data_IF_217512407588
#
_entry.id   IF_217512407588
#
_cell.length_a   1.000
_cell.length_b   1.000
_cell.length_c   1.000
_cell.angle_alpha   90.00
_cell.angle_beta   90.00
_cell.angle_gamma   90.00
#
_symmetry.space_group_name_H-M   'P 1'
#
loop_
_entity.id
_entity.type
_entity.pdbx_description
1 polymer ?
#
# COMPACT_ATOMS: atom_id res chain seq x y z
N UNK A 1 7.29 1.90 29.90
CA UNK A 1 6.31 1.42 29.31
C UNK A 1 5.66 1.08 30.76
N UNK A 2 4.55 2.05 31.56
CA UNK A 2 3.94 1.32 32.49
C UNK A 2 2.71 0.93 32.45
N UNK A 3 2.70 -0.83 33.00
CA UNK A 3 1.15 -1.54 33.63
C UNK A 3 0.56 -0.99 34.20
N UNK A 4 -0.40 -0.65 34.86
CA UNK A 4 -0.77 -0.64 35.78
C UNK A 4 -1.92 -1.14 36.20
N UNK A 5 -2.35 -1.61 37.45
CA UNK A 5 -3.30 -2.62 38.07
C UNK A 5 -4.68 -1.75 38.14
N UNK A 6 -5.81 -2.01 37.47
CA UNK A 6 -6.84 -0.94 38.03
C UNK A 6 -8.01 -2.40 38.16
N UNK A 7 -8.54 -1.98 39.58
CA UNK A 7 -9.70 -2.95 40.19
C UNK A 7 -8.92 -4.77 39.65
N UNK A 8 -9.37 -5.97 39.51
CA UNK A 8 -8.59 -6.77 39.20
C UNK A 8 -8.16 -7.18 38.23
N UNK A 9 -7.60 -6.10 37.06
CA UNK A 9 -7.54 -5.94 35.65
C UNK A 9 -6.13 -5.28 35.42
N UNK A 10 -4.74 -5.85 34.90
CA UNK A 10 -3.85 -4.49 34.29
C UNK A 10 -4.11 -3.76 33.18
N UNK A 11 -3.96 -2.66 33.19
CA UNK A 11 -3.93 -1.65 31.93
C UNK A 11 -2.84 -1.23 31.02
N UNK A 12 -2.48 -1.29 30.50
CA UNK A 12 -1.14 -0.40 29.82
C UNK A 12 -1.80 1.11 29.60
N UNK A 13 -0.78 1.47 30.27
CA UNK A 13 -0.61 2.89 30.04
C UNK A 13 0.31 3.87 29.69
N UNK A 14 -0.04 4.43 28.06
CA UNK A 14 1.63 5.09 27.56
C UNK A 14 0.93 6.29 27.18
N UNK A 15 2.16 7.20 26.74
CA UNK A 15 1.78 8.43 25.78
C UNK A 15 2.06 8.32 24.80
N UNK A 16 1.13 8.93 23.91
CA UNK A 16 1.36 9.05 22.37
C UNK A 16 2.34 9.76 22.13
N UNK A 17 3.13 9.00 21.24
CA UNK A 17 4.35 9.51 20.25
C UNK A 17 3.83 10.58 20.15
N UNK A 18 4.43 11.99 19.78
CA UNK A 18 4.24 13.30 19.16
C UNK A 18 4.11 13.53 17.36
N UNK A 19 4.61 12.45 16.87
CA UNK A 19 4.64 12.21 15.54
C UNK A 19 3.36 11.30 15.26
N UNK A 20 2.65 10.55 16.11
CA UNK A 20 1.19 9.92 15.73
C UNK A 20 0.22 11.39 16.45
N UNK A 21 0.40 12.25 16.51
CA UNK A 21 -0.62 13.30 17.54
C UNK A 21 -1.61 14.08 16.12
N UNK A 22 -1.16 14.25 14.76
CA UNK A 22 -1.98 14.20 13.57
C UNK A 22 -3.32 13.27 13.57
N UNK A 23 -2.88 11.64 13.97
CA UNK A 23 -3.63 10.42 13.69
C UNK A 23 -4.47 10.06 14.82
N UNK A 24 -3.82 10.62 16.26
CA UNK A 24 -4.39 10.19 17.34
C UNK A 24 -4.27 11.21 18.41
N UNK A 25 -5.81 12.19 18.81
CA UNK A 25 -5.77 12.82 19.50
C UNK A 25 -5.77 13.02 20.97
N UNK A 26 -5.74 11.70 21.43
CA UNK A 26 -5.28 11.37 22.36
C UNK A 26 -4.36 11.52 23.46
N UNK A 27 -4.28 12.44 24.16
CA UNK A 27 -2.39 11.98 25.06
C UNK A 27 -1.73 10.70 25.18
N UNK A 28 -2.93 9.88 25.87
CA UNK A 28 -2.76 8.89 26.91
C UNK A 28 -3.13 8.19 26.05
N UNK A 29 -2.95 6.68 25.81
CA UNK A 29 -3.31 5.56 26.11
C UNK A 29 -3.76 4.67 26.97
N UNK A 30 -5.37 4.23 27.33
CA UNK A 30 -5.37 3.41 28.35
C UNK A 30 -5.86 2.46 27.56
N UNK A 31 -5.51 0.84 28.25
CA UNK A 31 -6.22 -0.32 27.75
C UNK A 31 -6.00 -1.58 28.22
N UNK A 32 -6.75 -1.84 28.62
CA UNK A 32 -7.41 -3.36 29.22
C UNK A 32 -6.77 -4.66 28.48
N UNK A 33 -5.76 -5.05 29.23
CA UNK A 33 -5.14 -6.38 28.98
C UNK A 33 -6.21 -7.64 29.44
N UNK A 34 -6.98 -7.39 29.90
CA UNK A 34 -7.84 -8.91 30.48
C UNK A 34 -7.07 -9.96 31.07
N UNK A 35 -6.08 -9.40 32.01
CA UNK A 35 -6.05 -10.60 32.46
C UNK A 35 -5.30 -9.67 34.40
N UNK A 36 -5.31 -10.74 35.11
CA UNK A 36 -4.85 -10.33 36.85
C UNK A 36 -3.49 -11.10 36.71
N UNK A 37 -2.74 -11.50 35.71
CA UNK A 37 -1.23 -11.68 35.81
C UNK A 37 -0.72 -10.80 34.74
N UNK A 38 0.40 -10.39 35.78
CA UNK A 38 1.42 -9.26 35.20
C UNK A 38 2.37 -9.78 34.71
N UNK A 39 2.82 -10.81 34.42
CA UNK A 39 3.72 -11.71 33.32
C UNK A 39 2.68 -11.64 31.60
N UNK A 40 1.58 -12.19 31.87
CA UNK A 40 0.71 -11.61 30.75
C UNK A 40 0.01 -10.88 30.47
N UNK A 41 0.26 -9.73 30.99
CA UNK A 41 0.37 -8.57 30.99
C UNK A 41 1.06 -7.57 30.16
N UNK A 42 2.20 -7.89 30.50
CA UNK A 42 3.84 -7.50 29.92
C UNK A 42 3.54 -7.55 28.21
N UNK A 43 3.25 -8.89 28.28
CA UNK A 43 2.89 -9.51 27.00
C UNK A 43 2.54 -9.22 26.17
N UNK A 44 1.01 -9.21 26.79
CA UNK A 44 -0.30 -8.14 25.78
C UNK A 44 0.43 -6.74 25.59
N UNK A 45 0.38 -5.94 26.76
CA UNK A 45 0.84 -4.71 26.49
C UNK A 45 2.03 -4.73 25.35
N UNK A 46 2.90 -5.51 24.89
CA UNK A 46 3.81 -5.16 24.13
C UNK A 46 3.50 -5.45 23.10
N UNK A 47 2.71 -6.27 22.30
CA UNK A 47 1.51 -6.77 21.13
C UNK A 47 0.60 -5.60 21.30
N UNK A 48 -0.14 -5.21 22.08
CA UNK A 48 -1.32 -4.01 21.72
C UNK A 48 -1.29 -2.80 21.44
N UNK A 49 0.62 -2.19 21.99
CA UNK A 49 1.02 -1.22 21.75
C UNK A 49 1.79 -1.30 20.41
N UNK A 50 2.52 -2.01 19.88
CA UNK A 50 3.13 -2.83 18.34
C UNK A 50 1.32 -2.68 17.26
N UNK A 51 0.04 -3.06 17.43
CA UNK A 51 -0.83 -2.88 16.70
C UNK A 51 -1.59 -1.03 16.54
N UNK A 52 -0.87 -0.44 17.57
CA UNK A 52 -1.35 0.36 17.73
C UNK A 52 -0.35 1.45 16.84
N UNK A 53 0.85 0.98 17.09
CA UNK A 53 1.94 1.55 16.07
C UNK A 53 1.55 1.62 14.52
N UNK A 54 1.93 0.53 14.54
CA UNK A 54 1.04 -0.04 12.83
C UNK A 54 -0.47 0.25 11.85
N UNK A 55 -1.27 0.73 13.42
CA UNK A 55 -1.88 1.39 13.24
C UNK A 55 -2.02 2.63 12.50
N UNK A 56 -1.16 3.88 13.01
CA UNK A 56 -1.02 5.34 13.13
C UNK A 56 -0.01 5.41 12.04
N UNK A 57 0.99 4.39 12.24
CA UNK A 57 1.94 4.26 10.77
C UNK A 57 1.11 4.13 9.23
N UNK A 58 0.16 3.58 9.39
CA UNK A 58 -0.90 3.04 8.49
C UNK A 58 -1.55 3.95 7.95
N UNK A 59 -2.27 4.83 8.92
CA UNK A 59 -2.88 6.23 9.04
C UNK A 59 -1.91 7.47 8.21
N UNK A 60 -1.18 7.59 8.44
CA UNK A 60 -0.14 8.35 8.36
C UNK A 60 0.34 8.05 6.95
N UNK A 61 0.59 7.12 6.38
CA UNK A 61 0.72 6.71 5.21
C UNK A 61 -1.01 6.79 4.54
N UNK A 62 -1.85 6.50 4.92
CA UNK A 62 -3.30 6.70 3.77
C UNK A 62 -3.23 8.47 3.89
N UNK A 63 -2.96 9.18 4.54
CA UNK A 63 -2.72 10.68 4.09
C UNK A 63 -1.70 11.31 3.27
N UNK A 64 -0.79 9.92 2.82
CA UNK A 64 -0.02 10.52 1.67
C UNK A 64 -0.22 11.18 0.48
N UNK A 65 0.55 11.79 -0.29
CA UNK A 65 0.30 12.14 -1.70
C UNK A 65 0.80 10.63 -2.69
N UNK A 66 1.70 10.26 -2.27
CA UNK A 66 1.95 8.78 -3.05
C UNK A 66 1.06 8.20 -2.84
N UNK A 67 0.90 7.85 -4.01
CA UNK A 67 -0.60 6.47 -4.31
C UNK A 67 0.12 5.42 -4.38
N UNK A 68 0.84 4.91 -4.41
CA UNK A 68 1.59 3.71 -4.14
C UNK A 68 1.54 3.20 -2.38
N UNK A 69 2.26 4.42 -1.34
CA UNK A 69 1.87 4.32 -0.21
C UNK A 69 0.49 4.56 0.38
N UNK A 70 -0.53 4.99 -0.21
CA UNK A 70 -2.10 5.30 0.06
C UNK A 70 -2.60 3.76 0.32
N UNK A 71 -2.21 3.34 -1.16
CA UNK A 71 -3.05 1.71 -1.77
C UNK A 71 -2.46 0.74 -0.25
N UNK A 72 -1.00 0.89 -0.30
CA UNK A 72 -0.54 -0.43 0.54
C UNK A 72 -0.72 0.07 2.08
N UNK A 73 -0.94 1.50 2.74
CA UNK A 73 -1.77 1.84 4.00
C UNK A 73 -3.10 0.99 3.75
N UNK A 74 -4.16 1.23 2.78
CA UNK A 74 -5.13 1.05 2.80
C UNK A 74 -5.25 -0.49 2.81
N UNK A 75 -4.73 -1.64 2.41
CA UNK A 75 -4.56 -2.68 2.36
C UNK A 75 -4.03 -3.24 4.05
N UNK A 76 -2.86 -2.61 4.95
CA UNK A 76 -2.85 -2.67 5.80
C UNK A 76 -3.40 -2.59 6.84
N UNK A 77 -4.87 -1.32 6.44
CA UNK A 77 -5.84 -0.83 7.85
C UNK A 77 -6.79 -1.68 7.65
N UNK A 78 -6.91 -2.36 6.34
CA UNK A 78 -8.06 -3.07 6.27
C UNK A 78 -7.61 -4.65 6.78
N UNK A 79 -6.31 -5.32 6.66
CA UNK A 79 -5.81 -6.13 7.76
C UNK A 79 -5.75 -6.05 8.98
N UNK A 80 -5.82 -4.49 9.24
CA UNK A 80 -6.02 -4.77 11.32
C UNK A 80 -7.25 -4.76 11.60
N UNK A 81 -7.90 -4.26 10.83
CA UNK A 81 -9.65 -4.41 11.31
C UNK A 81 -10.01 -5.49 10.90
N UNK A 82 -9.60 -6.71 10.29
CA UNK A 82 -9.87 -7.95 10.21
C UNK A 82 -10.41 -8.54 8.83
N UNK A 83 -9.95 -7.35 7.99
CA UNK A 83 -10.95 -7.76 6.66
C UNK A 83 -9.43 -7.55 5.11
N UNK A 84 -10.09 -8.12 4.57
CA UNK A 84 -9.15 -8.43 3.42
C UNK A 84 -9.54 -7.02 2.75
N UNK A 85 -8.05 -6.31 1.80
CA UNK A 85 -9.00 -5.27 1.07
C UNK A 85 -9.67 -5.54 -0.46
N UNK A 86 -10.45 -4.94 -0.07
CA UNK A 86 -11.29 -5.42 -2.06
C UNK A 86 -11.53 -3.86 -2.59
N UNK A 87 -11.47 -3.60 -4.11
CA UNK A 87 -11.95 -2.58 -4.75
C UNK A 87 -13.49 -2.07 -3.94
N UNK A 88 -13.70 -1.19 -4.74
CA UNK A 88 -15.34 -0.53 -4.33
C UNK A 88 -16.19 -1.36 -4.94
N UNK A 89 -15.73 -1.77 -5.89
CA UNK A 89 -16.71 -2.20 -6.83
C UNK A 89 -17.41 -3.79 -6.37
N UNK A 90 -16.23 -4.62 -6.00
CA UNK A 90 -16.09 -6.07 -5.22
C UNK A 90 -16.73 -5.57 -4.03
N UNK A 91 -16.53 -4.57 -3.06
CA UNK A 91 -17.22 -4.46 -1.84
C UNK A 91 -18.68 -3.79 -2.25
N UNK A 92 -19.01 -3.70 -2.93
CA UNK A 92 -20.45 -3.24 -3.44
C UNK A 92 -20.96 -4.38 -3.53
N UNK A 93 -20.74 -5.36 -4.20
CA UNK A 93 -21.28 -6.87 -4.06
C UNK A 93 -21.05 -7.63 -3.04
N UNK A 94 -20.49 -7.45 -1.95
CA UNK A 94 -20.75 -8.07 -0.97
C UNK A 94 -22.25 -8.63 -0.50
N UNK A 95 -22.57 -9.38 0.37
CA UNK A 95 -23.66 -9.61 0.57
C UNK A 95 -23.40 -8.44 2.19
N UNK A 96 -25.00 -8.03 2.38
CA UNK A 96 -25.28 -6.94 2.97
C UNK A 96 -24.29 -7.00 4.82
N UNK A 97 -24.43 -8.11 5.12
CA UNK A 97 -23.94 -8.42 6.67
C UNK A 97 -22.33 -7.90 6.51
N UNK A 98 -22.13 -8.67 5.36
CA UNK A 98 -20.36 -8.12 5.36
C UNK A 98 -19.87 -6.67 5.04
N UNK A 99 -20.87 -6.36 4.59
CA UNK A 99 -20.81 -4.81 4.20
C UNK A 99 -21.19 -3.76 5.37
N UNK A 100 -21.88 -4.33 6.24
CA UNK A 100 -22.49 -3.88 7.44
C UNK A 100 -21.21 -3.86 8.51
N UNK A 101 -20.64 -5.51 8.41
CA UNK A 101 -19.48 -5.46 9.38
C UNK A 101 -18.24 -4.68 9.00
N UNK A 102 -17.48 -4.39 8.06
CA UNK A 102 -16.96 -3.21 7.05
C UNK A 102 -17.32 -1.82 8.09
N UNK A 103 -18.61 -1.24 7.71
CA UNK A 103 -18.69 0.00 8.01
C UNK A 103 -18.89 -0.27 9.45
N UNK A 104 -19.67 -0.62 10.18
CA UNK A 104 -19.05 -1.06 11.59
C UNK A 104 -17.17 -0.62 12.48
N UNK A 105 -16.69 -1.59 11.63
CA UNK A 105 -15.41 -1.44 11.98
C UNK A 105 -14.57 0.10 11.85
N UNK A 106 -15.12 0.72 11.08
CA UNK A 106 -14.72 1.77 10.70
C UNK A 106 -14.77 2.79 12.03
N UNK A 107 -13.05 3.26 12.45
CA UNK A 107 -12.53 4.10 13.69
C UNK A 107 -13.40 5.44 13.18
N UNK A 108 -13.50 6.49 14.96
CA UNK A 108 -13.52 6.98 14.68
C UNK A 108 -12.85 8.23 15.32
N UNK A 109 -12.50 9.09 14.06
CA UNK A 109 -11.28 10.58 14.32
C UNK A 109 -12.56 12.12 14.92
N UNK A 110 -12.07 12.23 16.07
CA UNK A 110 -12.99 13.77 16.62
C UNK A 110 -14.20 13.95 16.17
N UNK A 111 -14.93 12.36 16.82
CA UNK A 111 -16.48 12.12 16.54
C UNK A 111 -16.77 11.74 15.05
N UNK A 112 -16.27 12.03 14.65
CA UNK A 112 -16.51 11.36 12.96
C UNK A 112 -15.83 9.87 12.79
N UNK A 113 -16.51 9.15 11.65
CA UNK A 113 -15.69 7.80 10.86
C UNK A 113 -14.51 8.85 10.84
N UNK A 114 -13.55 7.60 10.76
CA UNK A 114 -12.13 7.97 10.35
C UNK A 114 -11.50 7.89 8.78
N UNK A 115 -12.05 8.76 8.14
CA UNK A 115 -11.89 9.36 5.94
C UNK A 115 -10.76 8.07 5.32
N UNK A 116 -9.50 8.13 6.56
CA UNK A 116 -8.41 6.95 5.62
C UNK A 116 -9.32 5.65 5.78
N UNK A 117 -9.67 5.21 7.02
CA UNK A 117 -9.89 3.73 7.77
C UNK A 117 -11.20 3.33 6.88
N UNK A 118 -12.62 4.88 6.36
CA UNK A 118 -13.56 4.09 5.82
C UNK A 118 -12.96 3.86 4.04
N UNK A 119 -11.66 4.89 3.50
CA UNK A 119 -11.50 4.52 1.83
C UNK A 119 -10.98 3.28 2.20
N UNK A 120 -9.95 2.70 3.29
CA UNK A 120 -9.88 1.63 3.34
C UNK A 120 -10.77 0.57 3.46
N UNK A 121 -11.72 0.19 4.05
CA UNK A 121 -12.66 -0.77 4.45
C UNK A 121 -13.86 -0.74 3.66
N UNK A 122 -13.63 0.44 2.57
CA UNK A 122 -14.59 0.68 1.26
C UNK A 122 -14.15 0.16 0.04
N UNK A 123 -12.82 0.25 0.21
CA UNK A 123 -12.24 -0.36 -1.35
C UNK A 123 -11.82 1.04 -2.40
N UNK A 124 -12.02 2.29 -1.52
CA UNK A 124 -11.97 3.89 -2.49
C UNK A 124 -10.85 3.82 -2.74
N UNK A 125 -9.81 3.19 -2.31
CA UNK A 125 -8.28 3.77 -2.46
C UNK A 125 -7.99 3.07 -4.46
N UNK A 126 -8.10 3.85 -5.01
CA UNK A 126 -7.32 3.52 -6.30
C UNK A 126 -6.50 2.81 -6.05
N UNK A 127 -6.15 1.70 -7.00
CA UNK A 127 -4.55 0.89 -7.08
C UNK A 127 -3.67 2.13 -7.90
N UNK A 128 -2.70 1.91 -7.55
CA UNK A 128 -1.67 2.77 -8.62
C UNK A 128 -1.87 2.65 -9.88
N UNK A 129 -1.42 3.24 -10.79
CA UNK A 129 -1.16 3.11 -12.12
C UNK A 129 -0.17 2.05 -12.54
N UNK A 130 0.03 1.44 -13.25
CA UNK A 130 1.18 0.89 -13.73
C UNK A 130 1.80 1.49 -14.99
N UNK A 131 2.53 1.87 -15.01
CA UNK A 131 3.97 2.53 -15.53
C UNK A 131 4.33 1.73 -16.31
N UNK A 132 4.87 1.60 -17.78
CA UNK A 132 5.64 0.89 -18.64
C UNK A 132 6.93 0.74 -17.77
N UNK A 133 7.57 1.27 -17.44
CA UNK A 133 8.86 1.66 -16.75
C UNK A 133 8.50 0.32 -15.67
N UNK A 134 7.73 0.55 -14.27
CA UNK A 134 7.37 0.08 -13.70
C UNK A 134 6.91 -1.67 -13.74
N UNK A 135 6.57 -1.23 -14.86
CA UNK A 135 5.82 -3.05 -15.38
C UNK A 135 7.01 -3.76 -15.43
N UNK A 136 8.58 -3.13 -16.28
CA UNK A 136 9.77 -3.37 -16.75
C UNK A 136 10.20 -3.91 -15.68
N UNK A 137 10.22 -3.32 -14.25
CA UNK A 137 10.84 -3.85 -13.18
C UNK A 137 9.83 -4.77 -12.56
N UNK A 138 8.60 -5.00 -12.31
CA UNK A 138 7.80 -6.21 -12.10
C UNK A 138 8.19 -7.78 -13.14
N UNK A 139 8.72 -7.06 -14.11
CA UNK A 139 8.85 -8.38 -15.16
C UNK A 139 10.20 -9.33 -14.93
N UNK A 140 11.21 -8.24 -14.07
CA UNK A 140 12.37 -8.57 -13.56
C UNK A 140 11.89 -10.21 -12.52
N UNK A 141 11.35 -9.68 -11.71
CA UNK A 141 10.84 -10.51 -10.67
C UNK A 141 10.21 -11.66 -11.25
N UNK A 142 8.97 -11.35 -12.08
CA UNK A 142 8.16 -12.36 -13.24
C UNK A 142 9.00 -13.58 -13.89
N UNK A 143 9.72 -12.78 -14.47
CA UNK A 143 10.82 -13.60 -15.09
C UNK A 143 12.26 -14.40 -14.58
N UNK A 144 12.03 -14.25 -13.93
CA UNK A 144 13.36 -14.93 -13.11
C UNK A 144 13.41 -16.46 -13.13
N UNK A 145 12.42 -17.21 -13.42
CA UNK A 145 12.60 -18.48 -14.21
C UNK A 145 13.47 -18.45 -15.41
N UNK A 146 13.44 -17.98 -15.84
CA UNK A 146 13.93 -17.76 -17.31
C UNK A 146 15.52 -16.88 -17.31
N UNK A 147 15.65 -16.40 -16.40
CA UNK A 147 17.19 -16.38 -15.83
C UNK A 147 17.72 -17.17 -14.89
N UNK A 148 17.61 -18.26 -14.41
CA UNK A 148 17.72 -19.05 -13.72
C UNK A 148 19.46 -19.94 -14.54
N UNK A 149 20.16 -19.48 -13.79
CA UNK A 149 21.66 -20.57 -14.19
C UNK A 149 22.16 -19.59 -15.55
N UNK A 150 21.81 -18.13 -15.56
CA UNK A 150 22.56 -17.18 -16.30
C UNK A 150 23.84 -16.44 -15.97
N UNK A 151 25.14 -16.56 -16.31
CA UNK A 151 25.80 -15.77 -15.81
C UNK A 151 25.21 -14.17 -16.33
N UNK A 152 26.32 -13.53 -15.43
CA UNK A 152 25.72 -11.53 -15.29
C UNK A 152 25.72 -10.94 -16.48
N UNK A 153 27.06 -11.52 -17.41
CA UNK A 153 26.87 -11.15 -19.02
C UNK A 153 25.67 -11.68 -20.06
N UNK A 154 25.34 -13.00 -19.49
CA UNK A 154 23.79 -13.52 -20.34
C UNK A 154 22.90 -12.74 -19.79
N UNK A 155 22.89 -12.63 -18.50
CA UNK A 155 21.57 -11.53 -17.69
C UNK A 155 21.52 -10.55 -18.65
N UNK A 156 22.95 -9.40 -18.63
CA UNK A 156 22.92 -8.17 -19.05
C UNK A 156 22.53 -8.16 -20.44
N UNK A 157 22.94 -9.10 -21.29
CA UNK A 157 22.88 -9.51 -22.67
C UNK A 157 20.80 -9.88 -22.84
N UNK A 158 20.76 -10.19 -21.88
CA UNK A 158 18.69 -10.72 -22.20
C UNK A 158 18.03 -9.42 -21.14
N UNK A 159 18.74 -8.90 -20.47
CA UNK A 159 18.11 -7.48 -20.31
C UNK A 159 18.33 -6.08 -21.13
N UNK A 160 19.56 -5.78 -21.89
CA UNK A 160 19.92 -4.78 -22.33
C UNK A 160 18.53 -4.49 -23.61
N UNK A 161 18.19 -5.55 -24.02
CA UNK A 161 17.36 -5.36 -25.40
C UNK A 161 15.76 -4.38 -25.09
N UNK A 162 15.55 -4.92 -23.58
CA UNK A 162 13.89 -4.99 -23.14
C UNK A 162 14.09 -3.23 -22.61
N UNK A 163 15.33 -3.02 -21.84
CA UNK A 163 15.81 -1.84 -20.99
C UNK A 163 15.74 -0.71 -22.55
N UNK A 164 16.48 -1.20 -23.18
CA UNK A 164 16.55 -0.34 -24.13
C UNK A 164 15.18 0.09 -25.29
N UNK A 165 14.22 -1.01 -25.18
CA UNK A 165 13.07 -0.89 -26.04
C UNK A 165 11.95 0.35 -25.12
N UNK A 166 12.10 -0.14 -23.87
CA UNK A 166 11.42 0.84 -22.68
C UNK A 166 12.09 1.55 -22.85
N UNK A 167 12.58 2.32 -22.27
CA UNK A 167 13.57 3.53 -22.72
C UNK A 167 13.32 4.31 -24.19
N UNK A 168 13.37 3.83 -25.27
CA UNK A 168 12.92 4.28 -26.25
C UNK A 168 11.67 4.83 -26.70
N UNK A 169 10.66 3.51 -26.43
CA UNK A 169 9.50 4.31 -25.84
C UNK A 169 8.91 5.20 -25.26
N UNK A 170 9.17 5.22 -23.93
CA UNK A 170 9.18 6.39 -23.15
C UNK A 170 9.68 7.86 -23.78
N UNK A 171 10.70 7.75 -24.06
CA UNK A 171 11.29 9.35 -24.78
C UNK A 171 10.58 9.83 -26.15
N UNK A 172 9.53 8.59 -27.09
CA UNK A 172 9.17 9.07 -27.67
C UNK A 172 7.68 9.77 -27.50
N UNK A 173 7.02 8.72 -26.08
CA UNK A 173 5.46 8.75 -25.93
C UNK A 173 5.39 9.31 -24.92
N UNK A 174 6.46 9.22 -24.01
CA UNK A 174 6.19 9.24 -22.39
C UNK A 174 6.03 7.73 -21.66
N UNK A 175 6.42 7.72 -20.14
CA UNK A 175 6.36 7.25 -19.33
C UNK A 175 4.90 7.05 -19.38
N UNK A 176 3.95 6.68 -19.54
CA UNK A 176 2.33 6.29 -19.75
C UNK A 176 1.67 4.97 -18.62
N UNK A 177 0.63 5.08 -17.72
CA UNK A 177 0.11 4.03 -17.47
C UNK A 177 -0.16 2.69 -18.83
N UNK A 178 -0.03 1.50 -18.23
CA UNK A 178 0.34 0.55 -19.91
C UNK A 178 -1.63 0.53 -20.10
N UNK A 179 -2.30 0.78 -19.41
CA UNK A 179 -3.63 0.90 -19.47
C UNK A 179 -4.34 2.50 -20.12
N UNK A 180 -3.15 3.25 -20.48
CA UNK A 180 -3.59 4.16 -21.09
C UNK A 180 -2.75 4.22 -22.10
N UNK A 181 -1.54 3.31 -22.57
CA UNK A 181 -1.13 3.40 -24.19
C UNK A 181 -2.38 2.90 -25.17
N UNK A 182 -2.39 4.19 -25.94
CA UNK A 182 -3.05 3.83 -27.44
C UNK A 182 -2.76 3.13 -28.46
N UNK A 183 -3.31 3.11 -29.81
CA UNK A 183 -2.94 2.70 -30.75
C UNK A 183 -2.16 3.85 -31.55
N UNK A 184 -2.75 5.30 -31.31
CA UNK A 184 -2.22 6.04 -31.79
C UNK A 184 -0.82 6.28 -31.17
N UNK A 185 -0.39 6.16 -29.72
CA UNK A 185 0.96 6.20 -29.66
C UNK A 185 1.60 4.91 -30.13
N UNK A 186 1.20 3.57 -30.43
CA UNK A 186 2.12 3.33 -31.03
C UNK A 186 1.94 3.31 -32.30
N UNK A 187 2.04 4.27 -32.97
CA UNK A 187 1.85 4.51 -34.58
C UNK A 187 3.23 5.79 -34.50
N UNK A 188 2.67 6.65 -33.14
CA UNK A 188 3.42 8.09 -33.22
C UNK A 188 4.56 7.41 -32.70
N UNK A 189 4.59 6.06 -32.32
CA UNK A 189 6.38 5.18 -31.99
C UNK A 189 7.01 4.80 -33.17
N UNK A 190 5.79 4.27 -33.95
CA UNK A 190 6.23 3.28 -35.59
C UNK A 190 7.17 4.52 -36.42
N UNK A 191 6.45 5.99 -36.36
CA UNK A 191 6.82 7.03 -37.44
C UNK A 191 7.78 7.42 -37.48
N UNK A 192 8.06 7.54 -35.63
CA UNK A 192 9.33 8.44 -35.01
C UNK A 192 10.58 7.23 -35.69
N UNK A 193 10.50 5.92 -35.47
CA UNK A 193 11.92 5.24 -36.16
C UNK A 193 11.67 5.24 -37.86
N UNK A 194 10.56 5.15 -38.38
CA UNK A 194 10.61 4.93 -39.86
C UNK A 194 11.41 6.81 -40.28
N UNK A 195 11.33 7.59 -39.75
CA UNK A 195 11.71 9.27 -39.89
C UNK A 195 13.54 9.39 -39.59
N UNK A 196 13.75 8.42 -38.72
CA UNK A 196 15.24 8.49 -38.07
C UNK A 196 15.74 7.65 -39.06
N UNK A 197 15.20 6.26 -39.51
CA UNK A 197 15.89 5.31 -40.46
C UNK A 197 16.13 5.81 -41.53
N UNK A 198 14.86 6.54 -42.51
CA UNK A 198 15.21 7.07 -43.45
C UNK A 198 16.39 8.54 -43.84
N UNK A 199 16.37 9.62 -42.45
CA UNK A 199 17.21 10.04 -42.41
C UNK A 199 18.96 9.20 -41.95
N UNK A 200 18.97 8.03 -41.73
CA UNK A 200 20.25 7.59 -41.77
C UNK A 200 21.10 7.61 -40.56
N UNK A 201 19.85 7.77 -39.43
CA UNK A 201 20.37 7.72 -37.79
C UNK A 201 20.27 6.80 -36.96
N UNK A 202 20.41 5.77 -37.72
CA UNK A 202 19.71 4.51 -37.05
C UNK A 202 20.73 3.35 -37.65
#
# INVERSE_FOLDING_TARGET
>A
MSIVKRGSTFQLRRRVPQRYRAVEPREVIWISLHTDSETVARSKADRAWGQLVEAWEARLAGDSEDAEARHAAAHELARIRGFRYLDVGLVARLPAEELLARVEAIGARKAAPDPVEASALLGTVPAPSLTLEKALELYWGLAREKTLGKSEDQLRRWKNPRVKAVRNFVEVVGNKPIEAITRDDMLDFRQHWLERIEAGEV
#
